data_IF_935062403648
#
_entry.id   IF_935062403648
#
_cell.length_a   1.000
_cell.length_b   1.000
_cell.length_c   1.000
_cell.angle_alpha   90.00
_cell.angle_beta   90.00
_cell.angle_gamma   90.00
#
_symmetry.space_group_name_H-M   'P 1'
#
loop_
_entity.id
_entity.type
_entity.pdbx_description
1 polymer ?
#
# COMPACT_ATOMS: atom_id res chain seq x y z
N UNK A 1 7.71 -15.24 -32.69
CA UNK A 1 7.18 -14.48 -33.89
C UNK A 1 5.97 -14.57 -33.93
N UNK A 2 5.62 -13.31 -34.11
CA UNK A 2 4.56 -13.01 -33.99
C UNK A 2 3.90 -13.83 -35.77
N UNK A 3 2.00 -14.59 -35.08
CA UNK A 3 1.83 -15.02 -35.97
C UNK A 3 1.03 -14.27 -36.77
N UNK A 4 1.54 -14.05 -38.29
CA UNK A 4 0.22 -13.15 -39.42
C UNK A 4 -0.23 -14.55 -39.87
N UNK A 5 -1.84 -13.93 -39.64
CA UNK A 5 -2.92 -14.49 -40.46
C UNK A 5 -2.53 -14.14 -41.97
N UNK A 6 -3.26 -14.54 -42.99
CA UNK A 6 -3.33 -14.77 -44.22
C UNK A 6 -4.28 -13.45 -44.17
N UNK A 7 -4.05 -12.29 -45.41
CA UNK A 7 -4.53 -11.29 -45.29
C UNK A 7 -6.33 -11.81 -46.24
N UNK A 8 -7.21 -10.96 -45.37
CA UNK A 8 -8.97 -11.30 -45.60
C UNK A 8 -9.35 -12.24 -44.76
N UNK A 9 -8.60 -13.35 -44.16
CA UNK A 9 -8.98 -14.27 -42.89
C UNK A 9 -10.01 -13.28 -42.03
N UNK A 10 -11.20 -13.87 -41.50
CA UNK A 10 -12.22 -13.78 -41.19
C UNK A 10 -11.81 -13.55 -39.43
N UNK A 11 -10.47 -13.97 -39.12
CA UNK A 11 -10.00 -13.80 -37.67
C UNK A 11 -9.20 -12.42 -37.78
N UNK A 12 -8.75 -12.05 -38.75
CA UNK A 12 -8.18 -10.52 -39.06
C UNK A 12 -9.05 -9.55 -38.73
N UNK A 13 -9.99 -9.74 -38.66
CA UNK A 13 -11.07 -8.48 -38.30
C UNK A 13 -11.41 -8.88 -36.47
N UNK A 14 -11.54 -10.09 -36.16
CA UNK A 14 -11.60 -10.17 -34.97
C UNK A 14 -10.65 -9.87 -33.95
N UNK A 15 -8.63 -10.27 -34.66
CA UNK A 15 -8.23 -10.08 -33.54
C UNK A 15 -7.49 -8.30 -34.59
N UNK A 16 -8.19 -7.25 -34.89
CA UNK A 16 -7.59 -6.42 -34.66
C UNK A 16 -9.04 -5.70 -33.83
N UNK A 17 -10.29 -5.82 -33.64
CA UNK A 17 -11.09 -6.24 -32.21
C UNK A 17 -10.49 -6.42 -30.85
N UNK A 18 -9.65 -7.05 -31.11
CA UNK A 18 -8.83 -7.80 -29.93
C UNK A 18 -7.49 -7.19 -29.71
N UNK A 19 -6.98 -6.73 -30.95
CA UNK A 19 -5.27 -6.47 -31.00
C UNK A 19 -5.18 -5.39 -30.91
N UNK A 20 -5.97 -4.09 -30.46
CA UNK A 20 -5.18 -2.93 -30.23
C UNK A 20 -4.48 -3.47 -28.68
N UNK A 21 -3.24 -2.63 -28.76
CA UNK A 21 -2.24 -2.38 -27.20
C UNK A 21 -3.44 -1.68 -27.22
N UNK A 22 -4.43 -2.21 -25.96
CA UNK A 22 -4.47 -1.37 -24.90
C UNK A 22 -3.62 -1.58 -23.97
N UNK A 23 -3.43 -0.19 -24.00
CA UNK A 23 -2.23 0.46 -23.00
C UNK A 23 -3.08 -0.15 -21.92
N UNK A 24 -2.28 -1.34 -21.12
CA UNK A 24 -2.48 -2.04 -19.53
C UNK A 24 -2.10 -1.28 -18.79
N UNK A 25 -2.88 0.27 -18.26
CA UNK A 25 -2.66 0.96 -16.97
C UNK A 25 -2.15 -0.20 -16.27
N UNK A 26 -1.06 -0.81 -16.25
CA UNK A 26 -0.82 -1.60 -14.83
C UNK A 26 -0.66 -0.33 -13.39
N UNK A 27 -2.14 -0.91 -12.65
CA UNK A 27 -2.20 -0.43 -11.51
C UNK A 27 -1.53 -1.16 -10.49
N UNK A 28 -0.85 -0.40 -10.07
CA UNK A 28 -0.31 -0.77 -8.68
C UNK A 28 -1.11 -1.05 -7.52
N UNK A 29 -1.28 -1.59 -6.62
CA UNK A 29 -2.15 -1.71 -5.86
C UNK A 29 -1.10 -1.80 -4.65
N UNK A 30 -1.68 -0.79 -2.99
CA UNK A 30 -1.62 -0.90 -2.38
C UNK A 30 -2.31 -0.38 -0.99
N UNK A 31 -1.92 -0.51 0.40
CA UNK A 31 -2.77 0.39 1.23
C UNK A 31 -2.11 1.65 1.73
N UNK A 32 -2.68 2.35 2.68
CA UNK A 32 -2.71 3.63 3.21
C UNK A 32 -2.99 3.99 4.57
N UNK A 33 -2.72 5.00 5.12
CA UNK A 33 -3.79 5.43 6.46
C UNK A 33 -3.56 6.95 6.32
N UNK A 34 -4.72 7.36 6.82
CA UNK A 34 -5.20 8.96 6.80
C UNK A 34 -4.38 9.13 8.26
N UNK A 35 -3.31 10.30 8.22
CA UNK A 35 -2.65 11.37 9.95
C UNK A 35 -3.70 12.03 10.35
N UNK A 36 -4.46 13.06 9.31
CA UNK A 36 -4.70 14.19 9.65
C UNK A 36 -5.86 13.95 9.19
N UNK A 37 -6.65 15.29 9.50
CA UNK A 37 -8.29 15.58 9.66
C UNK A 37 -8.28 16.35 8.23
N UNK A 38 -7.46 16.44 7.29
CA UNK A 38 -6.93 17.50 5.89
C UNK A 38 -6.75 16.49 4.52
N UNK A 39 -6.98 15.27 4.99
CA UNK A 39 -6.57 14.10 3.96
C UNK A 39 -5.20 13.95 4.00
N UNK A 40 -4.55 14.15 5.19
CA UNK A 40 -2.55 13.49 4.31
C UNK A 40 -2.51 12.24 5.10
N UNK A 41 -2.37 11.24 4.17
CA UNK A 41 -2.35 9.66 3.68
C UNK A 41 -0.54 9.37 3.84
N UNK A 42 -0.53 8.40 4.46
CA UNK A 42 0.74 7.58 4.69
C UNK A 42 0.78 6.28 3.71
N UNK A 43 1.78 5.91 3.43
CA UNK A 43 1.85 4.54 2.73
C UNK A 43 3.42 4.82 2.07
N UNK A 44 3.25 3.21 1.19
CA UNK A 44 4.61 2.56 0.72
C UNK A 44 5.66 3.96 -0.51
N UNK A 45 6.71 4.09 -0.37
CA UNK A 45 7.20 4.84 -1.13
C UNK A 45 7.15 3.92 -2.80
N UNK A 46 7.55 2.68 -2.46
CA UNK A 46 7.15 1.45 -3.42
C UNK A 46 5.98 1.23 -4.41
N UNK A 47 4.61 1.86 -3.47
CA UNK A 47 3.75 1.44 -4.23
C UNK A 47 3.27 2.95 -5.23
N UNK A 48 3.62 3.74 -4.90
CA UNK A 48 3.30 4.93 -5.33
C UNK A 48 4.83 5.68 -6.61
N UNK A 49 6.18 5.10 -6.44
CA UNK A 49 7.12 5.39 -7.24
C UNK A 49 7.02 5.27 -8.56
N UNK A 50 6.49 4.43 -9.36
CA UNK A 50 6.58 4.57 -11.40
C UNK A 50 4.59 5.34 -11.17
N UNK A 51 3.67 5.48 -10.36
CA UNK A 51 2.45 6.31 -10.68
C UNK A 51 2.73 7.59 -11.34
N UNK A 52 2.34 8.11 -13.08
CA UNK A 52 1.78 9.38 -13.12
C UNK A 52 0.16 9.68 -12.35
N UNK A 53 -0.60 9.03 -11.90
CA UNK A 53 -1.93 9.23 -11.23
C UNK A 53 -1.89 8.44 -10.33
N UNK A 54 -2.06 9.23 -8.92
CA UNK A 54 -2.58 8.59 -7.62
C UNK A 54 -3.78 8.51 -7.31
N UNK A 55 -4.74 8.15 -7.34
CA UNK A 55 -6.32 7.52 -6.70
C UNK A 55 -6.05 6.77 -5.24
N UNK A 56 -6.62 7.59 -4.31
CA UNK A 56 -7.03 6.89 -3.23
C UNK A 56 -8.06 6.52 -2.70
N UNK A 57 -9.10 5.57 -2.62
CA UNK A 57 -9.82 5.36 -2.43
C UNK A 57 -10.25 4.77 -0.85
N UNK A 58 -11.33 5.88 -0.51
CA UNK A 58 -12.01 5.66 0.92
C UNK A 58 -13.13 5.14 1.44
N UNK A 59 -13.40 4.43 2.56
CA UNK A 59 -14.56 3.79 2.83
C UNK A 59 -14.85 3.76 1.61
N UNK A 60 -14.73 2.76 1.22
CA UNK A 60 -15.47 1.57 0.02
C UNK A 60 -15.72 2.73 -1.51
N UNK A 61 -16.70 3.09 -1.72
CA UNK A 61 -16.77 3.40 -2.97
C UNK A 61 -15.95 5.25 -3.21
N UNK A 62 -15.56 6.08 -2.20
CA UNK A 62 -15.42 7.54 -2.45
C UNK A 62 -13.63 7.29 -2.52
N UNK A 63 -13.33 8.12 -4.24
CA UNK A 63 -11.95 8.01 -4.78
C UNK A 63 -11.46 9.54 -4.84
N UNK A 64 -10.60 9.65 -4.38
CA UNK A 64 -9.66 10.80 -4.51
C UNK A 64 -8.56 11.03 -5.14
N UNK A 65 -8.20 11.85 -5.86
CA UNK A 65 -6.93 11.98 -6.19
C UNK A 65 -5.99 12.81 -5.48
N UNK A 66 -4.62 12.08 -5.06
CA UNK A 66 -4.32 12.75 -4.21
C UNK A 66 -2.67 13.06 -5.15
N UNK A 67 -1.72 13.71 -4.02
CA UNK A 67 -0.40 14.43 -4.78
C UNK A 67 0.30 13.94 -4.04
N UNK A 68 1.55 14.16 -4.34
CA UNK A 68 2.92 13.43 -3.37
C UNK A 68 3.21 15.00 -2.61
N UNK A 69 3.23 14.83 -1.49
CA UNK A 69 4.21 15.96 -0.84
C UNK A 69 5.33 15.61 -0.62
N UNK A 70 5.78 14.44 -0.17
CA UNK A 70 7.29 14.02 0.19
C UNK A 70 7.43 12.18 0.16
N UNK A 71 8.51 12.17 -0.15
CA UNK A 71 8.44 10.23 -0.43
C UNK A 71 10.12 9.99 0.45
N UNK A 72 10.66 9.19 0.63
CA UNK A 72 11.35 8.44 1.54
C UNK A 72 11.90 6.99 0.87
N UNK A 73 12.30 7.06 -0.10
CA UNK A 73 12.76 6.12 -0.70
C UNK A 73 13.78 4.78 0.25
N UNK A 74 14.71 5.51 0.88
CA UNK A 74 15.19 4.53 2.06
C UNK A 74 14.21 4.09 2.83
N UNK A 75 13.32 4.66 3.44
CA UNK A 75 12.45 4.58 4.79
C UNK A 75 11.59 3.94 4.16
N UNK A 76 11.31 3.47 2.89
CA UNK A 76 10.12 3.16 2.02
C UNK A 76 8.92 3.41 2.47
N UNK A 77 8.80 4.93 2.54
CA UNK A 77 7.53 6.05 2.92
C UNK A 77 7.34 6.51 1.64
N UNK A 78 6.20 6.90 1.44
CA UNK A 78 5.67 8.92 1.11
C UNK A 78 4.78 8.89 1.49
N UNK A 79 4.10 10.10 1.84
CA UNK A 79 3.19 10.98 2.25
C UNK A 79 2.30 11.36 1.26
N UNK A 80 1.10 12.11 0.96
CA UNK A 80 0.03 12.50 -0.11
C UNK A 80 -0.55 13.13 0.52
N UNK A 81 -1.10 14.16 -0.55
CA UNK A 81 -2.78 15.00 -0.07
C UNK A 81 -3.37 14.83 -1.02
N UNK A 82 -4.54 14.27 0.10
CA UNK A 82 -6.05 13.90 -0.77
C UNK A 82 -6.76 15.56 -1.72
N UNK A 83 -6.86 15.37 -2.73
CA UNK A 83 -7.15 16.69 -3.32
C UNK A 83 -8.53 17.05 -3.00
N UNK A 84 -9.31 17.88 -1.83
CA UNK A 84 -10.85 17.56 -1.55
C UNK A 84 -11.01 18.52 -0.08
N UNK A 85 -11.57 18.99 0.07
CA UNK A 85 -11.78 19.92 1.32
C UNK A 85 -12.83 19.25 2.38
N UNK A 86 -13.15 18.00 2.03
CA UNK A 86 -13.67 16.93 3.13
C UNK A 86 -12.81 16.87 4.30
N UNK A 87 -13.36 16.04 5.13
CA UNK A 87 -12.77 16.25 6.56
C UNK A 87 -12.72 14.33 6.85
N UNK A 88 -11.40 14.20 7.15
CA UNK A 88 -11.23 12.59 7.97
C UNK A 88 -11.40 12.25 9.24
N UNK A 89 -11.41 11.56 9.59
CA UNK A 89 -10.96 11.18 10.96
C UNK A 89 -9.64 10.15 11.23
N UNK A 90 -8.28 10.90 11.43
CA UNK A 90 -7.33 10.27 11.39
C UNK A 90 -6.92 9.28 12.19
N UNK A 91 -6.20 8.08 12.14
CA UNK A 91 -5.49 7.67 12.97
C UNK A 91 -4.38 8.52 14.49
N UNK A 92 -4.38 7.90 15.55
CA UNK A 92 -3.58 8.35 16.77
C UNK A 92 -2.54 7.37 16.23
N UNK A 93 -0.73 8.20 16.54
CA UNK A 93 0.12 7.41 16.73
C UNK A 93 0.42 6.95 17.97
N UNK A 94 1.08 5.69 17.99
CA UNK A 94 1.62 5.19 19.40
C UNK A 94 2.96 5.28 19.44
N UNK A 95 3.42 4.98 20.67
CA UNK A 95 4.65 4.81 20.84
C UNK A 95 5.07 3.47 20.66
N UNK A 96 5.68 3.69 19.50
CA UNK A 96 6.72 2.15 19.41
C UNK A 96 7.68 2.18 20.11
N UNK A 97 8.57 2.60 20.64
CA UNK A 97 9.34 2.55 21.41
C UNK A 97 8.92 1.63 22.56
N UNK A 98 7.63 1.89 23.57
CA UNK A 98 7.45 0.96 24.44
C UNK A 98 6.39 -0.58 23.75
N UNK A 99 6.54 -0.57 22.40
CA UNK A 99 6.57 -1.91 22.23
C UNK A 99 7.16 -2.90 22.48
N UNK A 100 6.99 -4.06 22.64
CA UNK A 100 7.66 -5.52 23.12
C UNK A 100 7.19 -6.43 22.17
N UNK A 101 8.37 -7.74 22.77
CA UNK A 101 8.15 -8.16 21.98
C UNK A 101 7.45 -9.23 22.83
N UNK A 102 6.18 -9.88 21.91
CA UNK A 102 4.81 -10.85 22.43
C UNK A 102 3.67 -9.92 22.51
N UNK A 103 4.06 -8.80 22.13
CA UNK A 103 2.73 -7.93 21.90
C UNK A 103 1.64 -7.84 21.26
N UNK A 104 0.49 -8.09 21.53
CA UNK A 104 -0.43 -8.24 19.81
C UNK A 104 -0.24 -6.94 19.07
N UNK A 105 -0.41 -6.92 18.38
CA UNK A 105 -0.91 -6.58 17.05
C UNK A 105 -1.96 -6.73 16.00
N UNK A 106 -2.20 -5.74 15.15
CA UNK A 106 -3.03 -5.83 14.36
C UNK A 106 -2.86 -5.47 12.91
N UNK A 107 -2.56 -6.03 11.86
CA UNK A 107 -1.73 -5.21 10.57
C UNK A 107 -3.60 -4.92 9.77
N UNK A 108 -3.69 -4.12 8.96
CA UNK A 108 -4.67 -3.45 8.12
C UNK A 108 -4.58 -2.84 6.85
N UNK A 109 -5.02 -3.77 5.62
CA UNK A 109 -4.75 -3.17 4.58
C UNK A 109 -6.22 -3.01 3.72
N UNK A 110 -6.50 -2.29 2.60
CA UNK A 110 -7.55 -2.57 2.01
C UNK A 110 -7.00 -1.91 0.38
N UNK A 111 -6.54 -3.83 0.10
CA UNK A 111 -6.37 -4.34 -1.37
C UNK A 111 -7.35 -3.95 -2.38
N UNK A 112 -7.32 -3.62 -3.26
CA UNK A 112 -8.18 -2.84 -4.83
C UNK A 112 -9.93 -2.88 -3.69
N UNK A 113 -9.46 -1.29 -3.03
CA UNK A 113 -11.08 -0.92 -2.40
C UNK A 113 -11.91 -2.09 -1.94
N UNK A 114 -11.98 -3.19 -2.25
CA UNK A 114 -12.54 -4.34 -2.07
C UNK A 114 -13.25 -4.29 -0.37
N UNK A 115 -13.09 -4.12 0.79
CA UNK A 115 -13.17 -3.77 1.85
C UNK A 115 -12.08 -4.09 3.05
N UNK A 116 -11.64 -3.78 3.89
CA UNK A 116 -10.82 -3.82 4.70
C UNK A 116 -10.11 -5.86 5.05
N UNK A 117 -8.56 -5.93 4.78
CA UNK A 117 -7.92 -6.87 4.98
C UNK A 117 -7.65 -6.93 6.51
N UNK A 118 -7.65 -7.61 7.39
CA UNK A 118 -7.05 -7.61 8.76
C UNK A 118 -6.68 -8.87 9.39
N UNK A 119 -5.04 -9.12 9.48
CA UNK A 119 -4.49 -10.19 10.02
C UNK A 119 -4.05 -9.76 11.58
N UNK A 120 -4.08 -9.85 12.19
CA UNK A 120 -3.25 -10.40 13.61
C UNK A 120 -2.01 -11.09 14.22
N UNK A 121 -1.41 -10.93 14.82
CA UNK A 121 0.03 -11.69 15.39
C UNK A 121 0.47 -10.97 16.74
N UNK A 122 1.58 -11.67 16.79
CA UNK A 122 2.34 -10.40 17.83
C UNK A 122 3.78 -9.69 17.29
N UNK A 123 4.27 -9.23 18.44
CA UNK A 123 5.57 -8.43 17.84
C UNK A 123 6.93 -9.63 18.04
N UNK A 124 7.38 -10.66 17.38
CA UNK A 124 8.14 -11.23 17.32
C UNK A 124 10.13 -10.47 17.46
N UNK A 125 9.83 -9.63 17.19
CA UNK A 125 11.38 -9.11 17.04
C UNK A 125 11.17 -7.75 17.12
N UNK A 126 12.55 -6.88 17.65
CA UNK A 126 12.37 -5.59 17.69
C UNK A 126 13.76 -5.45 16.73
N UNK A 127 13.69 -3.83 16.58
CA UNK A 127 15.57 -3.25 15.95
C UNK A 127 16.18 -4.75 14.95
N UNK A 128 15.31 -5.19 13.86
CA UNK A 128 15.95 -5.59 13.10
C UNK A 128 15.97 -5.02 11.87
N UNK A 129 17.18 -5.10 11.39
CA UNK A 129 17.68 -5.09 10.03
C UNK A 129 18.10 -5.54 8.97
N UNK A 130 17.52 -5.44 7.98
CA UNK A 130 17.41 -6.81 7.09
C UNK A 130 18.43 -6.56 5.65
N UNK A 131 19.08 -5.43 5.86
CA UNK A 131 19.97 -4.88 5.24
C UNK A 131 19.99 -4.47 3.85
N UNK A 132 18.67 -3.40 3.73
CA UNK A 132 18.17 -3.07 2.52
C UNK A 132 18.68 -1.19 2.89
N UNK A 133 18.65 -0.98 4.25
CA UNK A 133 19.13 0.55 4.29
C UNK A 133 19.59 0.32 6.28
N UNK A 134 21.26 1.83 6.20
CA UNK A 134 21.37 1.80 7.32
C UNK A 134 20.32 3.00 8.14
N UNK A 135 19.06 2.45 8.27
CA UNK A 135 18.16 3.64 8.97
C UNK A 135 17.19 1.89 9.10
N UNK A 136 17.40 1.33 9.19
CA UNK A 136 16.30 0.03 9.37
C UNK A 136 16.35 0.10 10.84
N UNK A 137 14.97 -0.19 11.13
CA UNK A 137 14.39 -0.22 12.56
C UNK A 137 13.17 -1.20 12.43
N UNK A 138 12.96 -2.16 11.89
CA UNK A 138 11.96 -3.03 11.93
C UNK A 138 11.25 -3.69 12.93
N UNK A 139 10.09 -3.69 13.58
CA UNK A 139 9.19 -4.31 13.99
C UNK A 139 8.86 -5.77 13.26
N UNK A 140 9.36 -6.88 13.89
CA UNK A 140 9.21 -8.42 13.17
C UNK A 140 7.94 -8.55 13.64
N UNK A 141 6.53 -9.03 13.01
CA UNK A 141 5.32 -9.44 13.38
C UNK A 141 5.24 -10.91 12.53
N UNK A 142 4.23 -11.64 13.33
CA UNK A 142 4.21 -13.06 12.69
C UNK A 142 2.55 -12.80 12.22
N UNK A 143 1.80 -11.41 12.29
CA UNK A 143 0.97 -11.07 11.34
C UNK A 143 1.04 -11.45 9.99
N UNK A 144 0.15 -11.99 9.29
CA UNK A 144 0.04 -11.93 7.90
C UNK A 144 0.51 -10.93 7.63
N UNK A 145 1.26 -10.52 6.86
CA UNK A 145 1.91 -9.01 5.81
C UNK A 145 2.04 -9.69 4.12
N UNK A 146 1.37 -9.10 3.72
CA UNK A 146 1.34 -9.56 1.86
C UNK A 146 1.07 -7.92 1.30
N UNK A 147 0.86 -8.34 -0.35
CA UNK A 147 1.07 -7.26 -1.12
C UNK A 147 -0.63 -6.01 -1.02
N UNK A 148 -1.55 -7.03 0.21
CA UNK A 148 -2.41 -6.21 0.04
C UNK A 148 -2.80 -5.63 1.21
N UNK A 149 -2.28 -5.70 1.96
CA UNK A 149 -1.51 -4.43 3.71
C UNK A 149 -0.66 -3.99 3.58
N UNK A 150 0.27 -3.92 2.27
CA UNK A 150 1.55 -2.81 2.47
C UNK A 150 1.11 -1.59 2.24
N UNK A 151 1.96 -0.97 3.08
CA UNK A 151 1.53 0.53 2.66
C UNK A 151 0.40 0.98 4.24
N UNK A 152 -0.34 -0.11 4.49
CA UNK A 152 -1.25 -0.03 5.48
C UNK A 152 -0.35 -0.27 6.93
N UNK A 153 -1.43 0.40 8.02
CA UNK A 153 -1.21 0.59 9.22
C UNK A 153 -1.21 -0.34 10.16
N UNK A 154 -0.02 -0.47 11.09
CA UNK A 154 0.03 -1.75 11.67
C UNK A 154 -0.43 -1.23 13.18
N UNK A 155 -1.03 -1.60 13.91
CA UNK A 155 -1.90 -1.23 15.48
C UNK A 155 -1.24 -1.94 16.60
N UNK A 156 -0.91 -1.42 17.54
CA UNK A 156 -1.24 -1.96 18.71
C UNK A 156 -2.70 -2.27 19.38
N UNK A 157 -2.68 -2.65 20.34
CA UNK A 157 -4.47 -3.28 21.09
C UNK A 157 -5.20 -2.11 21.87
N UNK A 158 -4.34 -0.59 21.68
CA UNK A 158 -5.21 0.37 21.96
C UNK A 158 -5.58 1.22 20.76
N UNK A 159 -5.38 0.80 19.59
CA UNK A 159 -5.60 1.33 18.40
C UNK A 159 -5.04 2.09 17.89
N UNK A 160 -3.52 2.87 18.69
CA UNK A 160 -2.56 3.09 17.60
C UNK A 160 -1.50 2.60 16.80
N UNK A 161 -1.04 3.83 15.71
CA UNK A 161 -0.19 3.24 14.78
C UNK A 161 1.31 3.02 15.37
N UNK A 162 1.83 1.84 15.48
CA UNK A 162 2.75 1.77 16.05
C UNK A 162 4.09 1.29 15.36
N UNK A 163 3.65 0.98 13.74
CA UNK A 163 3.94 0.59 12.14
C UNK A 163 3.53 1.19 11.03
N UNK A 164 4.30 0.79 10.09
CA UNK A 164 3.74 0.66 8.76
C UNK A 164 3.94 -0.33 7.43
N UNK A 165 3.17 -1.52 7.45
CA UNK A 165 3.24 -2.50 6.45
C UNK A 165 4.21 -2.56 5.59
N UNK A 166 5.47 -3.23 5.45
CA UNK A 166 6.64 -2.71 4.26
C UNK A 166 7.08 -4.08 3.65
N UNK A 167 7.44 -5.13 4.77
CA UNK A 167 8.40 -6.13 4.10
C UNK A 167 8.15 -7.84 4.64
N UNK A 168 7.99 -8.19 3.62
CA UNK A 168 7.89 -9.79 3.63
C UNK A 168 9.15 -10.11 3.66
N UNK A 169 9.57 -11.09 5.02
CA UNK A 169 10.41 -11.35 5.24
C UNK A 169 10.24 -13.10 4.71
N UNK A 170 10.59 -13.61 3.39
CA UNK A 170 10.09 -14.83 3.01
C UNK A 170 10.27 -14.94 1.88
N UNK A 171 11.16 -16.35 1.52
CA UNK A 171 11.24 -16.36 0.14
C UNK A 171 9.49 -16.57 -1.00
#
# INVERSE_FOLDING_TARGET
LPFQFPPGSPFEDMFKEFGTPQERQSAALGSGFIIDENGIVVTNNHVIQDADDIIVRVNGDQEFTAKVLGADPLMDIAVLQLETDEKFIPVAFGNSDKARIGDWVIAIGNPFGLGGTVTSGIISARNRSIGLSRYEDFIQTDASINSGNSGGPLFDMEGNVIGINTAILGR
#
